data_IF_311289626054
#
_entry.id   IF_311289626054
#
_cell.length_a   1.000
_cell.length_b   1.000
_cell.length_c   1.000
_cell.angle_alpha   90.00
_cell.angle_beta   90.00
_cell.angle_gamma   90.00
#
_symmetry.space_group_name_H-M   'P 1'
#
loop_
_entity.id
_entity.type
_entity.pdbx_description
1 polymer ?
#
# COMPACT_ATOMS: atom_id res chain seq x y z
N UNK A 1 -10.69 4.90 -17.60
CA UNK A 1 -9.82 4.31 -16.21
C UNK A 1 -8.81 5.40 -15.96
N UNK A 2 -9.03 5.80 -14.33
CA UNK A 2 -8.05 7.02 -13.83
C UNK A 2 -6.84 7.21 -13.91
N UNK A 3 -6.30 7.95 -13.19
CA UNK A 3 -4.30 7.79 -13.50
C UNK A 3 -3.71 7.40 -11.82
N UNK A 4 -4.58 7.09 -10.90
CA UNK A 4 -4.07 6.39 -9.76
C UNK A 4 -3.85 4.92 -10.24
N UNK A 5 -5.46 4.07 -11.11
CA UNK A 5 -5.37 2.81 -11.32
C UNK A 5 -4.53 2.70 -12.55
N UNK A 6 -4.44 3.14 -13.25
CA UNK A 6 -2.92 3.30 -14.36
C UNK A 6 -1.78 2.93 -13.67
N UNK A 7 -1.26 3.77 -12.46
CA UNK A 7 -0.17 3.10 -12.00
C UNK A 7 -0.03 2.14 -11.10
N UNK A 8 -1.07 2.03 -10.50
CA UNK A 8 -1.28 0.21 -9.59
C UNK A 8 -1.37 -0.91 -10.70
N UNK A 9 -1.97 -0.57 -12.22
CA UNK A 9 -2.06 -1.62 -13.08
C UNK A 9 -0.48 -2.13 -13.42
N UNK A 10 0.33 -0.64 -13.82
CA UNK A 10 1.92 -1.05 -14.07
C UNK A 10 2.44 -1.75 -12.75
N UNK A 11 2.49 -1.48 -11.68
CA UNK A 11 2.97 -2.01 -10.48
C UNK A 11 2.67 -3.21 -10.32
N UNK A 12 1.19 -3.88 -10.18
CA UNK A 12 1.19 -5.31 -10.56
C UNK A 12 1.89 -6.18 -11.25
N UNK A 13 1.75 -4.97 -12.52
CA UNK A 13 2.35 -6.20 -13.78
C UNK A 13 4.01 -5.92 -13.78
N UNK A 14 4.67 -5.21 -13.14
CA UNK A 14 6.02 -5.21 -12.99
C UNK A 14 6.18 -6.16 -11.96
N UNK A 15 5.15 -6.81 -11.14
CA UNK A 15 5.59 -6.92 -10.06
C UNK A 15 5.11 -8.58 -9.63
N UNK A 16 3.69 -8.60 -10.45
CA UNK A 16 3.08 -10.46 -10.14
C UNK A 16 2.18 -9.74 -9.40
N UNK A 17 2.22 -8.69 -8.26
CA UNK A 17 1.30 -8.63 -7.23
C UNK A 17 0.10 -9.49 -7.34
N UNK A 18 -0.44 -9.50 -6.25
CA UNK A 18 -1.65 -9.81 -5.96
C UNK A 18 -3.23 -9.12 -5.80
N UNK A 19 -2.53 -7.48 -5.80
CA UNK A 19 -3.76 -6.59 -5.73
C UNK A 19 -2.82 -5.06 -5.17
N UNK A 20 -3.20 -3.98 -5.20
CA UNK A 20 -3.20 -3.10 -4.83
C UNK A 20 -3.90 -2.08 -4.33
N UNK A 21 -3.93 -0.88 -3.82
CA UNK A 21 -4.85 -0.41 -3.23
C UNK A 21 -4.74 1.32 -2.93
N UNK A 22 -5.03 2.26 -3.14
CA UNK A 22 -4.54 3.51 -2.60
C UNK A 22 -5.75 3.96 -1.90
N UNK A 23 -5.56 4.18 -0.86
CA UNK A 23 -6.79 4.62 0.18
C UNK A 23 -6.40 6.01 1.03
N UNK A 24 -6.97 7.09 1.39
CA UNK A 24 -6.75 8.32 1.93
C UNK A 24 -6.55 7.98 3.45
N UNK A 25 -6.24 9.03 3.99
CA UNK A 25 -5.36 9.00 4.94
C UNK A 25 -6.47 8.78 6.27
N UNK A 26 -8.02 9.28 5.59
CA UNK A 26 -8.94 9.14 6.47
C UNK A 26 -9.37 7.53 6.47
N UNK A 27 -8.90 6.95 5.94
CA UNK A 27 -9.38 5.52 5.53
C UNK A 27 -10.64 5.17 4.50
N UNK A 28 -11.13 6.44 3.51
CA UNK A 28 -11.60 5.44 2.16
C UNK A 28 -10.97 5.27 1.22
N UNK A 29 -11.71 4.45 0.51
CA UNK A 29 -10.96 3.84 -1.27
C UNK A 29 -10.63 5.28 -2.00
N UNK A 30 -9.58 4.99 -2.39
CA UNK A 30 -9.31 6.27 -3.40
C UNK A 30 -9.25 5.44 -5.14
N UNK A 31 -8.36 4.12 -5.29
CA UNK A 31 -8.55 3.77 -6.26
C UNK A 31 -7.93 2.27 -6.30
N UNK A 32 -8.45 1.20 -6.51
CA UNK A 32 -8.06 -0.40 -6.44
C UNK A 32 -7.89 -1.42 -7.81
N UNK A 33 -6.85 -2.05 -7.58
CA UNK A 33 -6.94 -3.33 -8.56
C UNK A 33 -6.68 -4.52 -8.10
N UNK A 34 -7.94 -5.31 -7.62
CA UNK A 34 -7.87 -6.26 -6.70
C UNK A 34 -7.98 -7.70 -7.45
N UNK A 35 -7.94 -8.56 -7.17
CA UNK A 35 -8.41 -10.17 -7.18
C UNK A 35 -9.85 -9.53 -7.02
N UNK A 36 -10.47 -10.67 -7.61
CA UNK A 36 -12.32 -11.33 -7.23
C UNK A 36 -12.26 -11.29 -5.66
N UNK A 37 -13.36 -11.01 -5.25
CA UNK A 37 -13.69 -11.41 -3.93
C UNK A 37 -12.65 -10.41 -2.69
N UNK A 38 -12.01 -9.56 -2.81
CA UNK A 38 -11.47 -8.42 -2.39
C UNK A 38 -12.05 -7.59 -1.93
N UNK A 39 -12.53 -6.41 -1.21
CA UNK A 39 -13.22 -5.49 -1.47
C UNK A 39 -12.58 -4.04 -0.62
N UNK A 40 -12.26 -2.91 -1.97
CA UNK A 40 -11.68 -2.05 -1.15
C UNK A 40 -12.16 -1.37 -0.16
N UNK A 41 -13.44 -1.55 0.18
CA UNK A 41 -13.72 -0.74 1.79
C UNK A 41 -13.36 -1.68 2.92
N UNK A 42 -13.04 -2.91 3.07
CA UNK A 42 -12.10 -3.36 3.90
C UNK A 42 -10.81 -3.12 4.19
N UNK A 43 -10.06 -3.52 2.61
CA UNK A 43 -8.35 -2.88 2.58
C UNK A 43 -8.55 -1.73 3.76
N UNK A 44 -9.33 -0.35 3.07
CA UNK A 44 -9.34 0.95 3.34
C UNK A 44 -9.32 1.38 4.93
N UNK A 45 -10.37 0.68 5.39
CA UNK A 45 -10.64 0.34 6.89
C UNK A 45 -9.62 -0.37 7.89
N UNK A 46 -8.93 -1.20 7.26
CA UNK A 46 -7.64 -2.22 8.20
C UNK A 46 -6.48 -1.17 7.95
N UNK A 47 -6.41 -0.47 6.86
CA UNK A 47 -5.42 0.26 6.19
C UNK A 47 -5.59 1.29 7.56
N UNK A 48 -6.45 2.06 7.64
CA UNK A 48 -6.37 3.25 8.43
C UNK A 48 -6.51 2.66 9.70
N UNK A 49 -6.53 2.21 10.61
CA UNK A 49 -6.54 1.23 11.71
C UNK A 49 -5.00 0.94 12.18
N UNK A 50 -4.29 0.09 11.12
CA UNK A 50 -2.86 -0.35 11.20
C UNK A 50 -1.76 0.82 11.29
N UNK A 51 -2.04 2.19 10.31
CA UNK A 51 -1.54 3.33 10.17
C UNK A 51 -1.42 4.26 11.26
N UNK A 52 -2.79 4.32 12.03
CA UNK A 52 -2.82 4.86 13.26
C UNK A 52 -1.85 4.07 14.27
N UNK A 53 -1.83 3.21 14.53
CA UNK A 53 -1.17 2.38 15.43
C UNK A 53 0.31 2.34 15.18
N UNK A 54 0.59 1.77 13.57
CA UNK A 54 2.42 2.31 13.45
C UNK A 54 2.65 3.66 13.74
N UNK A 55 2.03 4.85 13.52
CA UNK A 55 2.41 6.16 13.75
C UNK A 55 2.74 6.53 14.71
N UNK A 56 1.59 5.78 16.07
CA UNK A 56 1.83 5.86 17.62
C UNK A 56 3.26 5.09 18.14
N UNK A 57 3.34 3.79 17.57
CA UNK A 57 4.38 3.12 17.70
C UNK A 57 5.73 3.79 17.30
N UNK A 58 6.08 4.36 15.98
CA UNK A 58 7.23 4.99 15.57
C UNK A 58 7.13 5.97 16.23
N UNK A 59 7.02 6.54 17.28
CA UNK A 59 6.76 8.07 18.00
C UNK A 59 6.91 7.22 19.16
N UNK A 60 6.35 6.57 20.08
CA UNK A 60 6.65 6.23 21.19
C UNK A 60 7.52 5.39 21.80
N UNK A 61 8.19 4.79 20.39
CA UNK A 61 9.52 3.54 20.22
C UNK A 61 10.49 4.73 19.64
N UNK A 62 10.69 6.05 19.60
CA UNK A 62 11.48 6.86 19.21
C UNK A 62 12.08 6.46 17.60
N UNK A 63 11.18 6.04 16.80
CA UNK A 63 11.38 5.41 15.16
C UNK A 63 11.45 6.61 14.78
N UNK A 64 10.77 8.38 14.91
CA UNK A 64 10.28 8.70 14.20
C UNK A 64 9.14 8.91 13.36
N UNK A 65 9.48 9.05 12.00
CA UNK A 65 8.10 9.48 11.21
C UNK A 65 7.83 7.70 10.40
N UNK A 66 6.57 7.79 10.28
CA UNK A 66 6.17 6.00 9.74
C UNK A 66 6.58 6.20 8.54
N UNK A 67 7.10 5.57 8.10
CA UNK A 67 7.68 4.69 6.61
C UNK A 67 6.81 3.84 5.98
N UNK A 68 6.87 3.09 6.27
CA UNK A 68 5.77 1.52 5.84
C UNK A 68 5.90 0.96 7.03
N UNK A 69 4.68 0.15 6.59
CA UNK A 69 4.49 -0.97 7.56
C UNK A 69 4.25 -2.28 6.90
N UNK A 70 5.05 -3.38 7.17
CA UNK A 70 5.12 -4.85 6.43
C UNK A 70 4.82 -5.58 7.36
N UNK A 71 3.72 -6.79 6.82
CA UNK A 71 3.07 -7.63 7.60
C UNK A 71 3.10 -9.12 6.43
N UNK A 72 4.08 -10.04 7.45
CA UNK A 72 4.33 -11.11 6.80
C UNK A 72 3.36 -12.03 7.11
N UNK A 73 2.38 -12.73 6.35
CA UNK A 73 1.38 -14.24 6.80
C UNK A 73 2.45 -15.27 6.35
N UNK A 74 1.60 -16.37 6.62
CA UNK A 74 1.83 -17.35 6.42
C UNK A 74 1.62 -17.98 4.42
N UNK A 75 0.84 -16.77 4.21
CA UNK A 75 0.79 -16.84 3.00
C UNK A 75 1.20 -16.24 1.99
N UNK A 76 2.05 -15.10 2.39
CA UNK A 76 2.20 -13.86 1.84
C UNK A 76 2.51 -12.58 2.50
N UNK A 77 2.35 -11.48 1.91
CA UNK A 77 2.81 -10.21 2.19
C UNK A 77 2.00 -9.07 2.31
N UNK A 78 1.59 -8.46 3.17
CA UNK A 78 0.72 -6.83 3.04
C UNK A 78 1.67 -5.70 3.28
N UNK A 79 2.05 -5.00 2.23
CA UNK A 79 2.92 -3.42 2.31
C UNK A 79 2.07 -2.26 2.26
N UNK A 80 2.35 -1.63 3.87
CA UNK A 80 1.27 -0.26 3.42
C UNK A 80 2.70 0.43 3.41
N UNK A 81 2.31 1.80 2.96
CA UNK A 81 3.18 3.01 2.29
C UNK A 81 2.89 4.27 2.18
N UNK A 82 3.32 5.31 2.87
CA UNK A 82 2.15 6.65 2.74
C UNK A 82 2.73 7.34 1.64
N UNK A 83 1.92 7.22 1.08
CA UNK A 83 2.08 8.57 -0.31
C UNK A 83 1.12 9.81 -0.32
N UNK A 84 2.36 11.09 -0.16
CA UNK A 84 2.54 12.36 0.52
C UNK A 84 1.47 12.27 1.96
N UNK A 85 0.92 13.10 2.52
CA UNK A 85 0.27 13.14 3.36
C UNK A 85 -0.90 13.06 3.41
N UNK A 86 -1.54 12.30 2.50
CA UNK A 86 -3.09 12.32 2.18
C UNK A 86 -3.44 11.26 1.59
N UNK A 87 -2.97 10.08 1.70
CA UNK A 87 -2.93 8.99 0.88
C UNK A 87 -2.11 7.67 1.94
N UNK A 88 -2.26 6.97 1.44
CA UNK A 88 -1.63 5.24 1.41
C UNK A 88 -1.81 4.04 0.71
N UNK A 89 -0.88 3.86 0.02
CA UNK A 89 -0.52 2.75 -0.73
C UNK A 89 -0.54 1.29 0.00
N UNK A 90 -1.71 0.22 -0.50
CA UNK A 90 -1.05 -1.00 -0.15
C UNK A 90 -0.93 -1.60 -0.87
N UNK A 91 -0.66 -3.11 -0.57
CA UNK A 91 0.43 -3.94 -1.79
C UNK A 91 0.35 -5.50 -0.71
N UNK A 92 -0.45 -6.48 -2.09
CA UNK A 92 -0.86 -7.89 -1.77
C UNK A 92 0.20 -8.18 -2.73
N UNK A 93 0.86 -9.63 -1.63
CA UNK A 93 1.66 -10.15 -2.62
C UNK A 93 1.87 -11.65 -1.86
N UNK A 94 2.20 -12.73 -2.57
CA UNK A 94 2.00 -13.87 -1.87
C UNK A 94 3.95 -13.95 -1.67
N UNK A 95 3.74 -15.40 -1.04
CA UNK A 95 5.17 -15.81 -0.93
C UNK A 95 6.14 -16.19 -1.78
N UNK A 96 6.01 -16.19 -2.57
CA UNK A 96 7.45 -16.04 -3.77
C UNK A 96 7.23 -14.47 -4.55
N UNK A 97 6.80 -13.63 -3.51
CA UNK A 97 7.59 -12.13 -4.20
C UNK A 97 9.04 -11.95 -4.04
N UNK A 98 9.34 -11.69 -4.79
CA UNK A 98 11.17 -10.94 -4.86
C UNK A 98 11.28 -10.11 -3.87
N UNK A 99 11.09 -9.45 -2.74
CA UNK A 99 10.70 -8.80 -1.97
C UNK A 99 11.51 -7.26 -2.19
N UNK A 100 12.77 -7.79 -2.44
CA UNK A 100 13.43 -6.48 -2.65
C UNK A 100 13.27 -6.08 -4.32
N UNK A 101 12.82 -6.52 -5.17
CA UNK A 101 12.50 -5.91 -6.34
C UNK A 101 11.01 -5.07 -5.92
N UNK A 102 9.51 -6.20 -5.64
CA UNK A 102 8.85 -5.32 -4.82
C UNK A 102 8.60 -3.57 -4.32
N UNK A 103 10.10 -4.05 -3.51
CA UNK A 103 10.29 -2.78 -2.71
C UNK A 103 10.54 -1.54 -3.72
N UNK A 104 11.37 -2.01 -4.67
CA UNK A 104 11.78 -1.02 -5.73
C UNK A 104 10.58 -0.45 -6.64
N UNK A 105 10.05 -1.12 -7.05
CA UNK A 105 8.63 -1.03 -7.53
C UNK A 105 7.94 -0.24 -7.01
N UNK A 106 7.44 -0.55 -5.36
CA UNK A 106 6.54 0.16 -4.69
C UNK A 106 7.28 1.48 -4.60
N UNK A 107 8.04 2.35 -4.52
CA UNK A 107 8.78 3.45 -4.47
C UNK A 107 8.78 4.32 -5.27
N UNK A 108 8.88 3.54 -6.85
CA UNK A 108 8.70 3.79 -7.96
C UNK A 108 7.04 4.41 -8.03
N UNK A 109 6.05 3.52 -7.51
CA UNK A 109 4.59 3.72 -8.03
C UNK A 109 4.03 4.77 -7.53
N UNK A 110 4.59 4.86 -5.62
CA UNK A 110 4.59 5.80 -4.47
C UNK A 110 4.71 7.58 -5.08
N UNK A 111 6.11 7.47 -5.58
CA UNK A 111 6.93 8.85 -6.10
C UNK A 111 5.81 9.20 -7.58
N UNK A 112 5.34 8.40 -8.52
CA UNK A 112 4.19 8.73 -9.34
C UNK A 112 2.92 9.02 -9.17
N UNK A 113 2.78 8.37 -8.19
CA UNK A 113 1.15 9.00 -7.09
C UNK A 113 1.19 10.21 -6.21
N UNK A 114 2.50 10.26 -5.98
CA UNK A 114 2.83 11.99 -5.46
C UNK A 114 2.63 13.08 -6.25
N UNK A 115 2.83 12.70 -7.77
CA UNK A 115 2.58 14.11 -8.12
C UNK A 115 1.28 13.92 -8.59
N UNK A 116 0.06 13.42 -8.71
CA UNK A 116 -1.12 13.37 -8.43
C UNK A 116 -2.20 13.55 -7.64
N UNK A 117 -1.19 14.52 -6.37
CA UNK A 117 -1.49 15.08 -5.05
C UNK A 117 -1.00 16.61 -5.30
#
# INVERSE_FOLDING_TARGET
>A
MDRYSQILQELIKNTGLEGASLVSADGLPISSVLKPGMEEDRIAAMSAAILSLGERVAEELAKGTLEQITIKGSDGYVILTGVGTDAVMVVLADNNAKLGLLLMEIKKAQEKLRELF
#
